data_IF_058495274287
#
_entry.id   IF_058495274287
#
_cell.length_a   1.000
_cell.length_b   1.000
_cell.length_c   1.000
_cell.angle_alpha   90.00
_cell.angle_beta   90.00
_cell.angle_gamma   90.00
#
_symmetry.space_group_name_H-M   'P 1'
#
loop_
_entity.id
_entity.type
_entity.pdbx_description
1 polymer ?
#
# COMPACT_ATOMS: atom_id res chain seq x y z
N UNK A 1 -20.86 0.01 -42.80
CA UNK A 1 -21.39 1.04 -41.99
C UNK A 1 -20.99 1.33 -40.51
N UNK A 2 -20.12 2.22 -40.04
CA UNK A 2 -19.92 2.65 -38.65
C UNK A 2 -20.74 3.07 -38.15
N UNK A 3 -21.77 2.36 -37.18
CA UNK A 3 -22.49 2.51 -36.10
C UNK A 3 -21.79 3.87 -35.01
N UNK A 4 -21.54 5.50 -35.64
CA UNK A 4 -21.69 6.30 -34.64
C UNK A 4 -22.15 6.24 -33.48
N UNK A 5 -22.17 5.96 -32.38
CA UNK A 5 -22.83 5.83 -30.89
C UNK A 5 -22.30 7.62 -30.86
N UNK A 6 -24.02 7.94 -30.56
CA UNK A 6 -24.23 9.58 -30.47
C UNK A 6 -24.08 9.52 -28.94
N UNK A 7 -22.69 10.42 -28.58
CA UNK A 7 -22.42 10.33 -27.81
C UNK A 7 -22.84 11.81 -27.35
N UNK A 8 -23.64 11.68 -26.60
CA UNK A 8 -24.24 13.56 -26.01
C UNK A 8 -23.05 14.07 -25.08
N UNK A 9 -22.95 15.13 -24.96
CA UNK A 9 -22.22 15.57 -23.83
C UNK A 9 -23.32 17.16 -23.86
N UNK A 10 -23.54 17.40 -22.17
CA UNK A 10 -24.04 18.71 -21.94
C UNK A 10 -23.31 19.32 -20.27
N UNK A 11 -23.46 19.99 -20.77
CA UNK A 11 -22.47 21.06 -19.51
C UNK A 11 -23.87 21.56 -18.60
N UNK A 12 -24.35 21.73 -17.32
CA UNK A 12 -24.92 22.35 -16.48
C UNK A 12 -24.79 22.56 -14.94
N UNK A 13 -25.69 23.12 -14.76
CA UNK A 13 -25.55 23.02 -13.17
C UNK A 13 -26.35 22.46 -12.42
N UNK A 14 -25.89 21.30 -11.39
CA UNK A 14 -27.18 20.75 -10.97
C UNK A 14 -27.91 21.45 -9.57
N UNK A 15 -29.32 21.81 -10.02
CA UNK A 15 -30.32 22.50 -9.54
C UNK A 15 -30.17 22.70 -7.86
N UNK A 16 -30.15 21.32 -6.99
CA UNK A 16 -30.18 21.61 -5.37
C UNK A 16 -28.71 21.79 -4.82
N UNK A 17 -27.63 21.76 -5.39
CA UNK A 17 -26.33 22.27 -5.31
C UNK A 17 -25.86 23.16 -5.53
N UNK A 18 -26.24 24.08 -6.75
CA UNK A 18 -25.45 24.97 -7.73
C UNK A 18 -24.36 24.03 -8.32
N UNK A 19 -23.67 22.98 -8.12
CA UNK A 19 -22.71 22.60 -8.50
C UNK A 19 -22.50 22.65 -10.20
N UNK A 20 -21.63 23.06 -10.73
CA UNK A 20 -21.06 23.10 -12.03
C UNK A 20 -20.67 21.83 -12.34
N UNK A 21 -21.36 21.20 -13.82
CA UNK A 21 -20.74 19.69 -13.87
C UNK A 21 -21.56 19.15 -15.42
N UNK A 22 -20.67 18.07 -15.72
CA UNK A 22 -20.84 17.84 -16.99
C UNK A 22 -21.26 16.45 -17.21
N UNK A 23 -22.42 16.21 -17.99
CA UNK A 23 -23.34 14.94 -18.12
C UNK A 23 -22.75 14.27 -19.15
N UNK A 24 -22.42 13.35 -19.11
CA UNK A 24 -21.89 12.59 -20.61
C UNK A 24 -22.79 11.18 -20.93
N UNK A 25 -23.98 11.31 -21.64
CA UNK A 25 -24.20 9.72 -22.20
C UNK A 25 -23.79 8.61 -22.81
N UNK A 26 -23.34 7.21 -22.12
CA UNK A 26 -22.14 6.54 -22.91
C UNK A 26 -23.23 5.44 -23.55
N UNK A 27 -24.71 5.50 -23.58
CA UNK A 27 -25.66 4.25 -24.20
C UNK A 27 -26.86 4.68 -23.62
N UNK A 28 -27.80 4.04 -23.87
CA UNK A 28 -29.40 4.52 -23.57
C UNK A 28 -29.80 4.58 -21.81
N UNK A 29 -29.06 3.61 -21.22
CA UNK A 29 -29.08 3.68 -19.58
C UNK A 29 -27.71 3.98 -19.05
N UNK A 30 -26.70 4.55 -19.71
CA UNK A 30 -25.45 4.81 -19.00
C UNK A 30 -24.83 6.43 -19.02
N UNK A 31 -25.52 6.73 -18.28
CA UNK A 31 -24.35 8.01 -17.63
C UNK A 31 -23.46 8.64 -16.58
N UNK A 32 -22.35 9.31 -17.05
CA UNK A 32 -21.34 9.80 -16.39
C UNK A 32 -21.18 11.03 -16.07
N UNK A 33 -21.41 11.36 -14.82
CA UNK A 33 -21.51 12.64 -14.15
C UNK A 33 -20.50 13.44 -13.90
N UNK A 34 -19.93 14.28 -14.32
CA UNK A 34 -18.50 14.83 -13.78
C UNK A 34 -18.40 15.98 -13.12
N UNK A 35 -18.49 15.98 -11.69
CA UNK A 35 -18.20 17.27 -11.23
C UNK A 35 -17.06 18.06 -10.63
N UNK A 36 -17.02 18.95 -9.77
CA UNK A 36 -15.47 19.08 -9.44
C UNK A 36 -15.27 18.17 -8.03
N UNK A 37 -13.54 18.05 -7.81
CA UNK A 37 -13.21 16.72 -7.44
C UNK A 37 -13.19 16.62 -5.80
N UNK A 38 -14.42 17.55 -5.15
CA UNK A 38 -14.24 17.42 -3.43
C UNK A 38 -15.22 16.05 -3.21
N UNK A 39 -15.39 15.71 -1.97
CA UNK A 39 -15.95 14.51 -1.28
C UNK A 39 -17.54 15.06 -1.18
N UNK A 40 -17.25 16.64 -1.04
CA UNK A 40 -18.82 17.24 -0.63
C UNK A 40 -19.83 17.15 -1.85
N UNK A 41 -19.44 17.77 -2.74
CA UNK A 41 -20.02 17.86 -3.81
C UNK A 41 -20.47 16.55 -4.51
N UNK A 42 -19.91 15.76 -4.74
CA UNK A 42 -19.93 13.85 -5.16
C UNK A 42 -21.24 13.58 -4.56
N UNK A 43 -21.15 13.30 -2.61
CA UNK A 43 -21.98 13.07 -1.74
C UNK A 43 -23.44 13.66 -2.15
N UNK A 44 -23.33 15.27 -2.12
CA UNK A 44 -24.46 15.56 -2.37
C UNK A 44 -24.90 15.58 -3.41
N UNK A 45 -24.44 15.29 -4.67
CA UNK A 45 -25.13 15.00 -6.03
C UNK A 45 -25.92 13.40 -5.58
N UNK A 46 -24.71 12.91 -5.30
CA UNK A 46 -25.64 11.08 -4.68
C UNK A 46 -26.51 11.22 -3.76
N UNK A 47 -26.64 11.68 -2.59
CA UNK A 47 -27.49 11.76 -2.34
C UNK A 47 -28.73 12.69 -3.09
N UNK A 48 -28.79 13.81 -3.86
CA UNK A 48 -30.11 14.27 -4.68
C UNK A 48 -30.17 13.16 -5.12
N UNK A 49 -29.52 12.24 -6.23
CA UNK A 49 -29.83 10.98 -7.03
C UNK A 49 -30.84 10.18 -6.41
N UNK A 50 -30.26 9.79 -5.31
CA UNK A 50 -31.29 8.91 -3.73
C UNK A 50 -32.27 9.52 -3.76
N UNK A 51 -32.78 10.62 -3.61
CA UNK A 51 -34.53 11.04 -3.84
C UNK A 51 -35.15 10.82 -4.63
N UNK A 52 -34.66 10.54 -6.16
CA UNK A 52 -34.87 10.17 -7.85
C UNK A 52 -35.14 8.59 -7.72
N UNK A 53 -35.02 8.11 -6.40
CA UNK A 53 -35.04 6.37 -6.51
C UNK A 53 -33.51 5.83 -6.99
N UNK A 54 -32.49 6.31 -7.31
CA UNK A 54 -31.02 5.33 -7.29
C UNK A 54 -30.45 5.38 -6.15
N UNK A 55 -29.64 4.18 -6.59
CA UNK A 55 -28.98 3.49 -5.30
C UNK A 55 -27.35 3.47 -5.93
N UNK A 56 -26.79 3.82 -4.51
CA UNK A 56 -25.57 4.15 -4.74
C UNK A 56 -24.49 2.57 -4.51
N UNK A 57 -24.07 2.17 -5.34
CA UNK A 57 -23.34 0.71 -5.25
C UNK A 57 -21.62 0.80 -5.21
N UNK A 58 -20.66 0.35 -4.27
CA UNK A 58 -19.64 0.98 -4.60
C UNK A 58 -18.91 0.61 -6.03
N UNK A 59 -17.80 0.69 -6.11
CA UNK A 59 -16.87 0.79 -7.24
C UNK A 59 -16.55 -0.93 -7.68
N UNK A 60 -16.98 -1.34 -6.60
CA UNK A 60 -16.63 -3.17 -6.99
C UNK A 60 -17.63 -3.96 -7.52
N UNK A 61 -18.83 -3.30 -6.81
CA UNK A 61 -19.78 -4.33 -7.33
C UNK A 61 -20.26 -3.53 -8.78
N UNK A 62 -20.13 -2.12 -9.02
CA UNK A 62 -20.48 -1.64 -10.19
C UNK A 62 -19.21 -2.73 -11.68
N UNK A 63 -18.14 -2.57 -11.04
CA UNK A 63 -17.50 -3.52 -12.29
C UNK A 63 -17.41 -5.22 -11.79
N UNK A 64 -17.96 -5.49 -10.70
CA UNK A 64 -18.42 -7.19 -11.07
C UNK A 64 -20.22 -6.96 -11.76
N UNK A 65 -20.62 -6.33 -11.92
CA UNK A 65 -21.88 -6.33 -12.50
C UNK A 65 -21.13 -5.64 -14.31
N UNK A 66 -20.65 -5.15 -14.45
CA UNK A 66 -21.03 -4.40 -15.58
C UNK A 66 -19.84 -3.61 -16.36
N UNK A 67 -18.85 -4.41 -15.53
CA UNK A 67 -16.86 -4.54 -16.35
C UNK A 67 -15.91 -5.50 -15.53
N UNK A 68 -14.87 -5.13 -16.55
CA UNK A 68 -14.06 -6.65 -16.10
C UNK A 68 -13.42 -5.67 -15.18
N UNK A 69 -13.57 -6.65 -13.88
CA UNK A 69 -13.26 -6.84 -12.50
C UNK A 69 -11.78 -6.77 -11.97
N UNK A 70 -10.91 -7.13 -13.31
CA UNK A 70 -9.39 -6.59 -12.99
C UNK A 70 -9.03 -5.37 -13.60
N UNK A 71 -9.83 -5.23 -14.45
CA UNK A 71 -9.37 -3.84 -14.97
C UNK A 71 -9.91 -2.71 -14.21
N UNK A 72 -10.99 -2.54 -13.53
CA UNK A 72 -11.57 -1.80 -12.98
C UNK A 72 -10.53 -1.76 -11.76
N UNK A 73 -10.48 -2.81 -11.06
CA UNK A 73 -9.52 -2.83 -9.54
C UNK A 73 -8.37 -2.36 -9.41
N UNK A 74 -7.45 -2.55 -10.63
CA UNK A 74 -6.49 -2.33 -10.88
C UNK A 74 -6.34 -0.80 -11.02
N UNK A 75 -7.47 -0.17 -12.11
CA UNK A 75 -7.50 0.99 -12.58
C UNK A 75 -7.47 2.17 -10.96
N UNK A 76 -8.46 1.48 -10.38
CA UNK A 76 -8.64 2.26 -8.84
C UNK A 76 -7.53 1.77 -7.78
N UNK A 77 -6.79 1.08 -8.11
CA UNK A 77 -5.71 0.62 -7.20
C UNK A 77 -4.27 2.12 -7.84
N UNK A 78 -4.11 2.49 -9.23
CA UNK A 78 -3.39 3.35 -9.68
C UNK A 78 -3.68 4.80 -8.82
N UNK A 79 -5.43 4.63 -8.69
CA UNK A 79 -5.71 6.15 -8.12
C UNK A 79 -4.85 6.13 -7.30
N UNK A 80 -4.33 5.65 -6.07
CA UNK A 80 -3.75 5.01 -4.70
C UNK A 80 -2.78 5.09 -4.67
N UNK A 81 -1.69 5.21 -5.42
CA UNK A 81 -0.60 5.23 -5.65
C UNK A 81 0.13 6.62 -5.45
N UNK A 82 0.54 6.84 -4.11
CA UNK A 82 1.50 8.30 -3.98
C UNK A 82 2.99 8.56 -4.10
N UNK A 83 3.37 7.33 -4.61
CA UNK A 83 4.81 8.01 -5.33
C UNK A 83 4.35 7.35 -6.70
N UNK A 84 5.72 8.33 -7.69
CA UNK A 84 6.07 8.20 -9.28
C UNK A 84 6.27 6.37 -9.33
N UNK A 85 7.15 6.23 -8.40
CA UNK A 85 7.47 4.47 -8.56
C UNK A 85 6.34 3.47 -8.19
N UNK A 86 5.83 3.67 -7.78
CA UNK A 86 4.70 3.22 -7.39
C UNK A 86 3.64 3.11 -8.54
N UNK A 87 3.12 4.27 -9.06
CA UNK A 87 2.61 4.63 -9.92
C UNK A 87 2.92 4.27 -11.47
N UNK A 88 3.81 4.05 -11.33
CA UNK A 88 4.84 2.80 -12.96
C UNK A 88 4.83 1.90 -12.80
N UNK A 89 4.82 1.06 -11.19
CA UNK A 89 4.10 -0.04 -11.84
C UNK A 89 2.87 -0.40 -11.77
N UNK A 90 1.91 0.51 -11.10
CA UNK A 90 0.33 0.24 -11.58
C UNK A 90 0.32 0.42 -12.84
N UNK A 91 0.98 1.20 -13.44
CA UNK A 91 0.47 2.08 -15.20
C UNK A 91 0.66 0.76 -15.56
N UNK A 92 1.53 -0.04 -15.47
CA UNK A 92 1.94 -0.95 -16.30
C UNK A 92 1.03 -2.30 -15.84
N UNK A 93 1.19 -2.41 -14.77
CA UNK A 93 -0.25 -3.82 -14.42
C UNK A 93 -1.85 -3.59 -15.18
N UNK A 94 -2.17 -2.23 -15.33
CA UNK A 94 -3.59 -1.56 -15.68
C UNK A 94 -3.26 -2.01 -16.93
N UNK A 95 -2.51 -2.31 -18.24
CA UNK A 95 -2.28 -2.55 -19.02
C UNK A 95 -2.15 -4.30 -19.33
N UNK A 96 -1.54 -4.86 -18.61
CA UNK A 96 -0.97 -6.10 -18.35
C UNK A 96 -1.56 -7.14 -17.37
N UNK A 97 -2.16 -6.49 -16.60
CA UNK A 97 -3.52 -7.58 -15.79
C UNK A 97 -4.41 -8.32 -16.58
N UNK A 98 -5.34 -7.50 -16.72
CA UNK A 98 -6.48 -7.93 -17.44
C UNK A 98 -6.31 -8.88 -18.49
N UNK A 99 -5.18 -9.01 -19.75
CA UNK A 99 -4.57 -9.81 -20.71
C UNK A 99 -4.04 -10.98 -19.81
N UNK A 100 -3.70 -11.42 -18.78
CA UNK A 100 -2.99 -12.50 -18.04
C UNK A 100 -4.24 -12.41 -17.85
N UNK A 101 -4.98 -12.22 -16.72
CA UNK A 101 -6.58 -12.86 -16.32
C UNK A 101 -7.30 -13.37 -17.70
N UNK A 102 -7.29 -12.92 -19.04
CA UNK A 102 -7.45 -12.96 -20.09
C UNK A 102 -7.29 -14.72 -20.32
N UNK A 103 -5.66 -14.74 -20.71
CA UNK A 103 -4.90 -15.90 -20.78
C UNK A 103 -5.02 -16.59 -19.92
N UNK A 104 -5.58 -16.68 -19.08
CA UNK A 104 -5.57 -17.98 -17.57
C UNK A 104 -7.29 -18.56 -18.09
N UNK A 105 -7.95 -17.64 -17.93
CA UNK A 105 -9.44 -17.89 -18.86
C UNK A 105 -9.38 -18.81 -19.85
N UNK A 106 -8.68 -18.48 -21.05
CA UNK A 106 -8.65 -19.23 -22.25
C UNK A 106 -7.93 -20.79 -21.99
N UNK A 107 -6.84 -20.67 -21.30
CA UNK A 107 -6.45 -22.09 -20.60
C UNK A 107 -7.28 -22.90 -19.77
N UNK A 108 -8.03 -22.08 -19.32
CA UNK A 108 -9.02 -23.27 -18.31
C UNK A 108 -9.79 -23.73 -19.04
N UNK A 109 -10.17 -23.09 -19.96
CA UNK A 109 -11.19 -23.63 -21.09
C UNK A 109 -10.86 -24.72 -21.99
N UNK A 110 -9.19 -24.60 -22.11
CA UNK A 110 -8.75 -25.82 -23.05
C UNK A 110 -8.17 -26.94 -21.78
N UNK A 111 -8.45 -26.51 -20.52
CA UNK A 111 -7.99 -27.54 -19.56
C UNK A 111 -6.89 -27.82 -19.32
N UNK A 112 -5.62 -26.83 -19.28
CA UNK A 112 -5.14 -26.47 -19.34
C UNK A 112 -4.45 -26.63 -17.65
N UNK A 113 -4.62 -27.11 -16.71
CA UNK A 113 -4.84 -26.97 -15.07
C UNK A 113 -3.49 -26.59 -14.46
N UNK A 114 -2.53 -27.43 -14.96
CA UNK A 114 -1.11 -27.48 -14.19
C UNK A 114 -0.64 -25.59 -14.99
N UNK A 115 -0.63 -25.27 -15.74
CA UNK A 115 0.02 -24.23 -16.30
C UNK A 115 -0.67 -23.37 -15.95
N UNK A 116 -2.00 -22.97 -15.75
CA UNK A 116 -2.97 -21.97 -14.74
C UNK A 116 -2.36 -21.91 -13.47
N UNK A 117 -2.52 -23.43 -12.72
CA UNK A 117 -1.87 -23.50 -11.49
C UNK A 117 -0.27 -22.68 -11.29
N UNK A 118 0.53 -22.91 -11.71
CA UNK A 118 1.54 -22.18 -12.02
C UNK A 118 1.84 -21.07 -12.31
N UNK A 119 0.69 -20.62 -13.17
CA UNK A 119 0.97 -18.91 -13.32
C UNK A 119 0.01 -18.34 -12.14
N UNK A 120 -0.69 -18.69 -11.78
CA UNK A 120 -1.15 -17.87 -10.72
C UNK A 120 -0.55 -18.40 -9.08
N UNK A 121 0.74 -19.20 -8.97
CA UNK A 121 1.18 -19.61 -7.59
C UNK A 121 2.74 -18.27 -8.36
N UNK A 122 3.12 -18.05 -9.63
CA UNK A 122 3.44 -17.08 -9.64
C UNK A 122 3.06 -15.69 -9.72
N UNK A 123 1.92 -15.51 -9.85
CA UNK A 123 1.59 -14.25 -9.39
C UNK A 123 1.37 -14.06 -8.42
N UNK A 124 0.89 -14.89 -7.21
CA UNK A 124 0.67 -15.11 -5.73
C UNK A 124 1.99 -14.71 -5.04
N UNK A 125 2.75 -15.05 -5.81
CA UNK A 125 4.44 -14.92 -5.17
C UNK A 125 4.64 -13.27 -5.21
N UNK A 126 4.54 -12.64 -5.81
CA UNK A 126 4.59 -11.17 -5.86
C UNK A 126 3.12 -10.22 -4.79
N UNK A 127 2.51 -11.13 -4.45
CA UNK A 127 0.91 -10.63 -3.93
C UNK A 127 1.66 -9.46 -3.08
N UNK A 128 2.83 -9.46 -1.79
CA UNK A 128 3.35 -8.63 -0.96
C UNK A 128 3.36 -7.48 -1.27
N UNK A 129 4.75 -7.29 -2.56
CA UNK A 129 4.81 -6.66 -3.27
C UNK A 129 3.63 -5.87 -4.14
N UNK A 130 3.14 -6.38 -4.55
CA UNK A 130 1.81 -5.58 -5.15
C UNK A 130 1.04 -4.76 -4.14
N UNK A 131 0.53 -5.46 -3.33
CA UNK A 131 -0.29 -5.38 -2.21
C UNK A 131 0.59 -3.38 -1.55
N UNK A 132 1.78 -3.22 -1.35
CA UNK A 132 2.59 -2.22 -1.22
C UNK A 132 2.69 -1.34 -2.08
N UNK A 133 1.96 -1.57 -3.48
CA UNK A 133 2.42 0.05 -4.15
C UNK A 133 1.54 0.80 -3.66
N UNK A 134 0.10 0.43 -2.77
CA UNK A 134 -0.87 1.54 -2.61
C UNK A 134 -0.96 1.34 -0.76
N UNK A 135 -0.87 0.69 -0.55
CA UNK A 135 -0.64 0.49 1.22
C UNK A 135 1.08 0.50 1.49
N UNK A 136 1.35 1.84 1.71
CA UNK A 136 2.47 2.41 2.34
C UNK A 136 3.43 1.43 3.72
N UNK A 137 4.07 0.30 3.61
CA UNK A 137 4.96 -0.16 4.55
C UNK A 137 5.44 0.69 5.61
N UNK A 138 4.75 0.12 6.69
CA UNK A 138 5.19 0.44 8.18
C UNK A 138 6.80 0.25 8.60
N UNK A 139 7.49 1.15 9.08
CA UNK A 139 8.12 1.27 9.89
C UNK A 139 8.32 1.88 11.21
N UNK A 140 8.70 0.70 11.78
CA UNK A 140 8.43 1.24 13.42
C UNK A 140 10.03 1.10 14.16
N UNK A 141 10.59 2.73 14.80
CA UNK A 141 11.54 3.24 15.32
C UNK A 141 11.53 2.73 17.27
N UNK A 142 11.92 1.80 17.64
CA UNK A 142 12.35 1.48 19.00
C UNK A 142 13.70 2.05 19.56
N UNK A 143 12.94 2.27 20.95
CA UNK A 143 14.36 2.38 21.78
C UNK A 143 14.45 3.58 22.80
N UNK A 144 15.79 3.04 23.98
CA UNK A 144 15.56 4.59 24.65
C UNK A 144 14.35 5.97 24.46
N UNK A 145 14.43 6.44 25.63
CA UNK A 145 14.10 8.00 25.36
C UNK A 145 15.40 8.63 25.12
N UNK A 146 14.68 9.60 24.31
CA UNK A 146 16.36 11.18 23.89
C UNK A 146 17.68 10.28 23.32
N UNK A 147 17.40 8.76 22.85
CA UNK A 147 18.34 8.46 21.63
C UNK A 147 18.42 9.52 19.97
N UNK A 148 17.43 10.09 19.89
CA UNK A 148 17.07 10.88 18.74
C UNK A 148 16.40 10.33 17.79
N UNK A 149 15.06 9.98 18.39
CA UNK A 149 14.26 8.65 17.60
C UNK A 149 13.57 10.03 16.39
N UNK A 150 12.48 10.58 17.28
CA UNK A 150 11.91 11.50 16.34
C UNK A 150 12.90 12.59 15.68
N UNK A 151 13.75 13.10 16.04
CA UNK A 151 15.10 13.85 15.26
C UNK A 151 15.71 13.32 13.91
N UNK A 152 16.01 11.78 14.29
CA UNK A 152 16.09 10.87 12.84
C UNK A 152 14.65 10.82 11.70
N UNK A 153 13.82 10.48 12.31
CA UNK A 153 12.59 10.61 11.88
C UNK A 153 12.32 11.83 10.88
N UNK A 154 12.38 13.18 11.44
CA UNK A 154 12.73 14.47 11.18
C UNK A 154 13.86 14.62 9.72
N UNK A 155 15.11 14.19 9.68
CA UNK A 155 16.09 13.96 8.87
C UNK A 155 15.60 13.19 8.13
N UNK A 156 15.55 12.20 7.91
CA UNK A 156 14.84 11.01 6.92
C UNK A 156 14.23 12.40 6.07
N UNK A 157 13.15 12.44 6.85
CA UNK A 157 11.92 13.49 5.91
C UNK A 157 12.40 14.70 5.39
N UNK A 158 13.65 15.05 5.59
CA UNK A 158 14.22 16.37 5.24
C UNK A 158 15.21 15.82 3.88
N UNK A 159 15.39 15.00 4.12
CA UNK A 159 16.32 14.35 3.36
C UNK A 159 15.81 13.95 1.75
N UNK A 160 14.62 13.41 2.25
CA UNK A 160 14.16 12.81 0.69
C UNK A 160 12.22 14.17 0.57
N UNK A 161 12.62 15.28 -0.39
CA UNK A 161 11.30 15.61 -0.83
C UNK A 161 10.47 15.09 -0.42
N UNK A 162 9.93 14.63 0.64
CA UNK A 162 8.73 13.65 0.41
C UNK A 162 7.29 14.54 -0.47
N UNK A 163 6.69 14.23 -1.45
CA UNK A 163 5.62 15.25 -1.53
C UNK A 163 4.44 14.21 -0.65
N UNK A 164 4.09 15.10 0.45
CA UNK A 164 3.56 13.98 2.16
C UNK A 164 1.97 14.70 0.80
N UNK A 165 1.18 13.88 0.98
CA UNK A 165 -0.15 14.35 0.70
C UNK A 165 -0.66 13.98 2.06
N UNK A 166 -1.23 15.19 2.71
CA UNK A 166 -1.75 15.07 3.78
C UNK A 166 -2.76 14.15 3.82
N UNK A 167 -2.96 13.17 4.17
CA UNK A 167 -3.99 12.22 4.41
C UNK A 167 -4.79 13.04 6.04
N UNK A 168 -6.04 13.35 5.07
CA UNK A 168 -6.71 14.30 6.20
C UNK A 168 -7.39 12.68 6.51
N UNK A 169 -7.62 12.74 8.34
CA UNK A 169 -8.60 11.46 8.87
C UNK A 169 -7.19 11.23 10.22
N UNK A 170 -5.90 11.00 10.24
CA UNK A 170 -5.10 9.87 11.17
C UNK A 170 -4.58 11.05 12.62
N UNK A 171 -5.71 11.70 12.95
CA UNK A 171 -5.37 12.83 13.83
C UNK A 171 -5.80 11.91 15.47
N UNK A 172 -5.22 11.41 16.33
CA UNK A 172 -5.16 11.50 17.84
C UNK A 172 -4.41 10.47 18.83
N UNK A 173 -3.24 9.33 17.95
CA UNK A 173 -2.83 8.65 19.23
C UNK A 173 -1.56 8.34 18.61
N UNK A 174 -0.87 8.21 17.26
CA UNK A 174 0.54 7.83 17.06
C UNK A 174 1.12 9.37 16.32
N UNK A 175 2.16 9.58 16.65
CA UNK A 175 3.61 10.39 15.63
C UNK A 175 3.28 9.91 14.33
N UNK A 176 2.74 9.54 13.72
CA UNK A 176 3.59 8.38 12.66
C UNK A 176 2.92 9.72 10.97
N UNK A 177 4.85 9.93 10.46
CA UNK A 177 4.94 10.57 9.03
C UNK A 177 4.91 9.67 8.10
N UNK A 178 4.03 9.91 6.99
CA UNK A 178 4.38 9.31 5.85
C UNK A 178 5.48 10.32 5.53
N UNK A 179 6.66 9.21 4.50
CA UNK A 179 7.54 9.93 3.38
C UNK A 179 7.93 8.59 2.46
N UNK A 180 8.68 9.28 1.14
CA UNK A 180 9.15 8.06 0.19
C UNK A 180 10.50 7.98 1.09
N UNK A 181 10.68 6.84 0.64
CA UNK A 181 12.47 6.10 0.74
C UNK A 181 12.91 5.33 -0.51
N UNK A 182 13.50 6.16 -0.97
CA UNK A 182 13.94 5.16 -2.70
C UNK A 182 12.93 5.21 -3.68
N UNK A 183 11.82 6.46 -2.90
CA UNK A 183 10.39 6.34 -3.93
C UNK A 183 9.13 5.32 -3.17
N UNK A 184 9.84 4.57 -2.44
CA UNK A 184 8.74 3.59 -1.97
C UNK A 184 8.08 4.19 -0.91
N UNK A 185 6.80 4.29 -0.76
CA UNK A 185 5.83 4.86 0.42
C UNK A 185 6.24 4.21 1.24
N UNK A 186 6.38 4.90 2.93
CA UNK A 186 6.79 4.37 4.48
C UNK A 186 6.10 5.24 5.09
N UNK A 187 5.60 4.71 5.97
CA UNK A 187 4.82 5.41 7.31
C UNK A 187 5.49 4.93 8.33
N UNK A 188 6.85 5.88 9.09
CA UNK A 188 7.68 6.01 9.66
C UNK A 188 6.53 6.38 11.17
N UNK A 189 6.79 4.86 12.58
CA UNK A 189 6.20 5.13 13.59
C UNK A 189 6.77 5.38 14.66
N UNK A 190 6.94 7.02 15.60
CA UNK A 190 8.07 6.54 16.54
C UNK A 190 7.07 6.35 17.68
N UNK A 191 7.85 5.25 18.79
CA UNK A 191 7.23 4.49 19.89
C UNK A 191 7.52 5.68 20.89
N UNK A 192 8.21 6.28 21.04
CA UNK A 192 8.58 7.29 22.13
C UNK A 192 7.28 8.34 22.02
N UNK A 193 6.14 8.61 21.01
CA UNK A 193 4.95 9.60 21.26
C UNK A 193 4.10 8.88 21.98
N UNK A 194 4.23 7.60 22.32
CA UNK A 194 2.92 6.94 23.03
C UNK A 194 3.53 7.17 24.22
N UNK A 195 4.40 7.64 25.35
CA UNK A 195 5.10 8.26 26.56
C UNK A 195 4.74 9.17 27.10
N UNK A 196 4.33 9.86 26.58
CA UNK A 196 3.88 11.58 27.03
C UNK A 196 2.76 11.89 27.92
N UNK A 197 2.48 10.91 28.78
CA UNK A 197 1.53 11.32 29.99
C UNK A 197 2.06 10.77 31.35
N UNK A 198 2.35 11.06 32.05
CA UNK A 198 3.00 10.83 33.48
C UNK A 198 2.09 10.46 34.36
N UNK A 199 1.07 8.97 33.84
CA UNK A 199 0.29 8.93 34.69
C UNK A 199 0.45 6.73 34.26
N UNK A 200 -0.47 6.27 35.28
CA UNK A 200 0.11 4.65 35.19
C UNK A 200 -0.60 3.77 34.02
N UNK A 201 -0.31 4.79 33.07
CA UNK A 201 -0.32 3.94 31.34
C UNK A 201 0.86 2.92 31.18
N UNK A 202 2.13 2.98 32.02
CA UNK A 202 3.13 2.55 31.21
C UNK A 202 3.22 0.98 30.81
N UNK A 203 2.16 0.44 31.55
CA UNK A 203 1.85 -1.21 31.40
C UNK A 203 1.27 -1.09 29.96
N UNK A 204 -0.09 -0.21 29.35
CA UNK A 204 -0.36 -0.01 28.10
C UNK A 204 0.25 0.44 27.27
N UNK A 205 1.38 1.67 27.30
CA UNK A 205 2.19 1.95 26.95
C UNK A 205 3.19 0.64 25.89
N UNK A 206 3.49 0.23 26.88
CA UNK A 206 4.32 -1.35 26.59
C UNK A 206 3.57 -2.15 25.12
N UNK A 207 2.36 -2.21 26.11
CA UNK A 207 1.77 -3.23 25.10
C UNK A 207 1.35 -3.05 23.87
N UNK A 208 0.82 -1.42 23.76
CA UNK A 208 0.84 -0.87 22.05
C UNK A 208 2.06 -0.74 21.84
N UNK A 209 3.34 -0.59 22.07
CA UNK A 209 4.78 -0.88 21.40
C UNK A 209 4.77 -1.69 20.65
N UNK A 210 4.56 -2.95 21.83
CA UNK A 210 4.74 -4.52 21.01
C UNK A 210 3.66 -5.11 19.93
N UNK A 211 2.72 -4.72 20.17
CA UNK A 211 1.92 -4.79 19.05
C UNK A 211 1.82 -3.79 17.94
N UNK A 212 2.63 -2.52 17.79
CA UNK A 212 3.04 -1.66 16.80
C UNK A 212 4.04 -2.27 16.15
N UNK A 213 4.93 -2.88 16.74
CA UNK A 213 6.26 -3.85 16.33
C UNK A 213 6.00 -5.19 15.37
N UNK A 214 4.49 -5.40 16.33
CA UNK A 214 4.07 -7.00 15.48
C UNK A 214 3.57 -7.43 14.34
N UNK A 215 3.14 -5.48 13.76
CA UNK A 215 2.24 -5.07 12.85
C UNK A 215 3.28 -4.38 12.04
N UNK A 216 4.75 -4.40 12.22
CA UNK A 216 5.27 -3.47 11.25
C UNK A 216 5.79 -4.16 10.06
N UNK A 217 5.86 -3.99 9.12
CA UNK A 217 7.10 -4.68 8.33
C UNK A 217 8.72 -4.35 8.47
N UNK A 218 8.73 -3.01 9.07
CA UNK A 218 10.44 -3.12 9.59
C UNK A 218 10.42 -3.01 11.08
N UNK A 219 11.09 -3.37 11.58
CA UNK A 219 11.45 -2.48 13.23
C UNK A 219 13.13 -2.23 12.74
N UNK A 220 13.26 -1.12 13.75
CA UNK A 220 14.79 -0.08 13.92
C UNK A 220 14.89 -0.04 15.57
N UNK A 221 16.07 -0.54 15.87
CA UNK A 221 16.37 0.04 17.19
C UNK A 221 17.64 0.65 16.63
N UNK A 222 17.08 2.21 17.80
CA UNK A 222 17.96 3.10 17.73
C UNK A 222 18.41 3.48 19.24
N UNK A 223 20.01 3.26 19.29
CA UNK A 223 20.62 3.68 20.42
C UNK A 223 21.39 5.13 20.20
N UNK A 224 21.69 5.40 21.68
CA UNK A 224 22.58 6.56 21.55
C UNK A 224 24.15 6.23 21.72
N UNK A 225 25.13 6.51 19.99
CA UNK A 225 26.10 5.66 20.32
C UNK A 225 27.49 5.82 21.36
N UNK A 226 26.72 6.73 22.61
CA UNK A 226 27.65 6.75 23.91
C UNK A 226 27.36 5.66 25.22
N UNK A 227 26.05 4.92 24.71
CA UNK A 227 25.23 4.16 26.19
C UNK A 227 26.34 2.69 25.51
N UNK A 228 26.96 2.76 26.30
CA UNK A 228 27.57 1.30 27.06
C UNK A 228 27.41 0.22 27.36
N UNK A 229 26.17 0.50 27.67
CA UNK A 229 25.19 -0.90 28.64
C UNK A 229 24.69 -1.80 28.10
N UNK A 230 25.85 -3.22 27.76
CA UNK A 230 25.09 -3.97 26.24
C UNK A 230 23.97 -4.76 26.70
N UNK A 231 24.14 -4.92 28.59
CA UNK A 231 23.29 -6.11 28.98
C UNK A 231 21.05 -5.47 28.78
N UNK A 232 21.34 -3.96 28.69
CA UNK A 232 20.07 -3.49 28.11
C UNK A 232 20.12 -3.31 27.00
N UNK A 233 20.81 -3.13 26.06
CA UNK A 233 20.45 -3.55 24.77
C UNK A 233 20.65 -4.39 23.85
N UNK A 234 21.28 -5.90 24.66
CA UNK A 234 20.77 -7.17 24.37
C UNK A 234 19.00 -7.08 24.43
N UNK A 235 18.65 -6.85 25.58
CA UNK A 235 17.71 -6.97 26.80
C UNK A 235 16.31 -6.23 25.64
N UNK A 236 16.68 -5.41 24.95
CA UNK A 236 15.41 -4.72 23.59
C UNK A 236 15.90 -4.98 22.24
N UNK A 237 17.08 -5.53 22.03
CA UNK A 237 17.02 -6.62 20.89
C UNK A 237 16.21 -7.87 20.57
N UNK A 238 16.30 -8.69 21.97
CA UNK A 238 15.54 -10.12 22.44
C UNK A 238 14.41 -9.73 22.18
N UNK A 239 13.88 -8.87 22.62
CA UNK A 239 12.13 -8.02 23.00
C UNK A 239 11.66 -7.72 21.73
N UNK A 240 12.41 -6.78 21.20
CA UNK A 240 11.79 -6.26 19.58
C UNK A 240 12.11 -7.16 18.37
N UNK A 241 13.04 -7.80 18.65
CA UNK A 241 13.89 -8.48 16.89
C UNK A 241 13.80 -7.84 15.60
N UNK A 242 14.61 -6.79 16.07
CA UNK A 242 14.78 -5.39 14.73
C UNK A 242 15.33 -5.85 13.82
N UNK A 243 15.24 -5.88 12.28
CA UNK A 243 16.10 -6.03 11.53
C UNK A 243 16.93 -4.73 10.86
N UNK A 244 17.31 -3.66 12.26
CA UNK A 244 18.35 -3.38 11.92
C UNK A 244 18.70 -2.33 13.38
N UNK A 245 20.11 -1.76 13.45
CA UNK A 245 20.22 -1.28 14.30
C UNK A 245 20.94 0.33 13.82
N UNK A 246 20.15 1.45 14.98
CA UNK A 246 20.83 2.55 14.93
C UNK A 246 21.65 3.12 15.44
N UNK A 247 22.85 3.31 15.35
CA UNK A 247 24.13 3.75 16.75
C UNK A 247 24.14 5.64 16.29
N UNK A 248 22.71 6.39 16.74
CA UNK A 248 23.31 7.63 16.71
C UNK A 248 23.97 8.21 17.32
N UNK A 249 24.09 9.62 17.28
CA UNK A 249 24.89 10.70 18.41
C UNK A 249 26.28 10.63 18.13
N UNK A 250 27.10 9.83 16.54
CA UNK A 250 27.83 9.46 16.97
C UNK A 250 29.18 11.29 16.96
N UNK A 251 28.59 12.01 16.47
CA UNK A 251 29.18 13.67 16.87
C UNK A 251 29.73 13.61 18.30
N UNK A 252 29.18 12.99 19.00
CA UNK A 252 29.60 13.11 20.35
C UNK A 252 30.59 11.96 21.06
N UNK A 253 30.96 10.84 20.15
CA UNK A 253 31.92 10.50 20.69
C UNK A 253 33.23 11.52 20.29
N UNK A 254 34.15 11.26 21.97
CA UNK A 254 35.70 11.20 22.02
C UNK A 254 36.20 10.63 21.38
N UNK A 255 37.21 11.27 20.58
CA UNK A 255 38.36 10.37 20.06
C UNK A 255 39.45 9.63 20.12
N UNK A 256 38.89 8.07 19.99
CA UNK A 256 39.60 7.16 20.61
C UNK A 256 38.62 5.99 21.07
N UNK A 257 37.19 6.61 21.53
CA UNK A 257 36.10 6.09 21.74
C UNK A 257 35.79 4.68 21.07
N UNK A 258 35.84 3.76 21.23
CA UNK A 258 35.65 2.31 20.01
C UNK A 258 33.85 2.10 20.22
N UNK A 259 33.20 2.79 19.37
CA UNK A 259 31.85 2.06 18.98
C UNK A 259 31.50 0.44 19.22
N UNK A 260 31.14 0.14 20.10
CA UNK A 260 30.82 -1.33 20.28
C UNK A 260 29.97 -1.75 18.82
N UNK A 261 31.00 -2.48 18.08
CA UNK A 261 30.70 -2.28 16.97
C UNK A 261 29.33 -4.12 16.18
N UNK A 262 30.01 -4.57 17.88
CA UNK A 262 28.82 -5.97 18.04
C UNK A 262 27.63 -6.11 18.74
N UNK A 263 27.03 -4.55 19.22
CA UNK A 263 25.53 -4.84 19.51
C UNK A 263 24.70 -5.38 19.52
N UNK A 264 24.75 -5.94 18.29
CA UNK A 264 23.33 -6.93 17.46
C UNK A 264 23.51 -8.32 17.35
N UNK A 265 24.91 -8.72 17.56
CA UNK A 265 25.27 -10.25 17.01
C UNK A 265 25.00 -10.84 15.26
N UNK A 266 25.58 -9.92 14.78
CA UNK A 266 25.71 -9.98 13.25
C UNK A 266 24.29 -9.32 12.55
N UNK A 267 22.84 -8.29 13.13
CA UNK A 267 22.31 -7.78 12.80
C UNK A 267 22.89 -6.71 11.70
N UNK A 268 22.28 -6.10 10.62
CA UNK A 268 23.08 -4.63 9.90
C UNK A 268 22.78 -4.09 11.36
N UNK A 269 24.01 -2.29 11.30
CA UNK A 269 24.33 -1.78 12.25
C UNK A 269 25.16 -0.41 11.51
N UNK A 270 24.08 0.53 11.35
CA UNK A 270 24.70 2.04 10.79
C UNK A 270 24.67 2.53 12.16
N UNK A 271 26.06 3.45 11.97
CA UNK A 271 26.36 4.74 12.64
C UNK A 271 26.01 6.30 11.63
N UNK A 272 24.86 6.85 12.77
CA UNK A 272 24.60 8.29 12.59
C UNK A 272 24.77 9.45 13.05
N UNK A 273 24.32 10.43 12.86
CA UNK A 273 24.19 11.91 13.53
C UNK A 273 23.46 12.86 13.16
N UNK A 274 22.79 12.87 13.47
CA UNK A 274 21.29 13.83 12.77
C UNK A 274 21.91 15.41 12.66
N UNK A 275 22.66 15.81 13.74
CA UNK A 275 23.05 17.24 13.59
C UNK A 275 24.32 17.27 12.84
N UNK A 276 25.18 16.37 12.40
CA UNK A 276 26.44 15.75 10.75
C UNK A 276 25.42 15.90 10.00
N UNK A 277 24.25 15.28 9.97
CA UNK A 277 23.85 14.27 8.52
C UNK A 277 24.69 13.07 8.05
N UNK A 278 25.89 12.56 8.88
CA UNK A 278 26.48 11.61 8.92
C UNK A 278 25.55 10.21 8.66
N UNK A 279 25.74 9.08 7.81
CA UNK A 279 25.35 8.09 8.06
C UNK A 279 23.63 7.85 7.95
N UNK A 280 23.19 9.91 7.33
CA UNK A 280 21.73 8.97 7.08
C UNK A 280 21.46 8.68 5.82
N UNK A 281 21.98 9.62 4.71
CA UNK A 281 22.34 8.74 3.42
C UNK A 281 22.39 7.26 2.90
N UNK A 282 23.56 6.72 4.01
CA UNK A 282 23.45 5.38 4.16
C UNK A 282 22.18 4.12 4.12
N UNK A 283 21.39 4.90 5.77
CA UNK A 283 20.43 4.48 6.13
C UNK A 283 19.27 4.84 5.37
N UNK A 284 19.14 5.85 4.26
CA UNK A 284 18.04 5.73 3.37
C UNK A 284 18.38 4.63 2.28
N UNK A 285 19.69 4.31 1.66
CA UNK A 285 20.44 3.54 0.65
C UNK A 285 19.65 1.73 1.28
N UNK A 286 19.98 1.55 2.55
CA UNK A 286 19.89 0.09 3.24
C UNK A 286 18.25 0.14 3.27
N UNK A 287 17.53 1.14 4.25
CA UNK A 287 16.10 1.24 4.16
C UNK A 287 15.31 1.00 2.77
N UNK A 288 15.67 1.37 1.76
CA UNK A 288 15.04 1.62 0.77
C UNK A 288 15.44 -0.29 0.11
N UNK A 289 16.84 -0.85 0.36
CA UNK A 289 16.86 -2.14 -0.03
C UNK A 289 16.26 -3.02 0.98
N UNK A 290 16.12 -3.19 1.94
CA UNK A 290 15.12 -3.89 2.66
C UNK A 290 13.49 -3.68 2.74
N UNK A 291 12.87 -2.03 1.90
CA UNK A 291 11.99 -2.65 1.68
C UNK A 291 11.61 -3.45 0.67
N UNK A 292 11.66 -3.29 -0.42
CA UNK A 292 11.75 -4.27 -1.51
C UNK A 292 13.11 -4.86 -2.27
N UNK A 293 13.31 -5.86 -0.80
CA UNK A 293 14.83 -6.52 -1.65
C UNK A 293 14.60 -7.26 -2.78
N UNK A 294 13.59 -7.61 -3.42
CA UNK A 294 12.98 -8.15 -5.00
C UNK A 294 12.20 -7.63 -5.84
N UNK A 295 12.20 -7.41 -7.17
CA UNK A 295 11.44 -6.53 -7.84
C UNK A 295 11.08 -7.22 -8.97
N UNK A 296 10.22 -7.65 -8.99
CA UNK A 296 9.54 -8.23 -10.13
C UNK A 296 9.87 -7.11 -11.28
N UNK A 297 10.54 -8.73 -12.37
CA UNK A 297 10.14 -8.08 -13.91
C UNK A 297 9.54 -7.26 -14.64
N UNK A 298 9.52 -6.65 -15.83
CA UNK A 298 8.62 -6.08 -16.78
C UNK A 298 7.75 -6.88 -16.69
N UNK A 299 7.30 -8.33 -17.19
CA UNK A 299 6.75 -8.63 -17.55
C UNK A 299 6.18 -9.41 -16.45
N UNK A 300 6.11 -9.30 -15.55
CA UNK A 300 5.58 -10.10 -14.46
C UNK A 300 3.98 -9.43 -14.23
N UNK A 301 3.22 -10.57 -13.84
CA UNK A 301 1.82 -9.40 -13.03
C UNK A 301 1.44 -10.41 -11.65
N UNK A 302 0.98 -9.26 -10.81
CA UNK A 302 0.83 -10.00 -9.36
C UNK A 302 -0.63 -9.29 -9.14
N UNK A 303 -1.63 -9.49 -8.02
CA UNK A 303 -2.28 -8.73 -7.63
C UNK A 303 -2.05 -7.70 -6.88
N UNK A 304 -2.71 -6.37 -6.97
CA UNK A 304 -2.56 -5.01 -5.90
C UNK A 304 -3.42 -4.70 -5.02
N UNK A 305 -4.99 -6.05 -4.76
CA UNK A 305 -5.73 -5.34 -4.21
C UNK A 305 -5.64 -7.09 -3.78
N UNK A 306 -6.13 -6.70 -2.15
CA UNK A 306 -6.84 -7.73 -0.94
C UNK A 306 -7.93 -8.33 -2.22
N UNK A 307 -9.00 -8.54 -2.24
CA UNK A 307 -9.56 -8.49 -3.13
C UNK A 307 -9.16 -9.55 -4.62
N UNK A 308 -8.54 -8.87 -5.42
CA UNK A 308 -8.08 -9.98 -6.64
C UNK A 308 -6.68 -11.06 -6.04
N UNK A 309 -6.06 -10.78 -4.83
CA UNK A 309 -4.97 -11.82 -4.37
C UNK A 309 -6.15 -12.65 -3.67
N UNK A 310 -7.73 -12.85 -2.54
CA UNK A 310 -7.66 -13.36 -2.19
C UNK A 310 -9.14 -14.42 -3.75
N UNK A 311 -9.16 -14.10 -4.79
CA UNK A 311 -9.83 -14.67 -5.95
C UNK A 311 -8.57 -15.57 -6.59
N UNK A 312 -7.27 -15.22 -6.58
CA UNK A 312 -6.23 -15.80 -7.34
C UNK A 312 -6.22 -16.83 -5.94
N UNK A 313 -5.95 -16.79 -4.72
CA UNK A 313 -5.62 -18.33 -4.16
C UNK A 313 -6.87 -18.83 -4.15
N UNK A 314 -8.24 -18.37 -4.07
CA UNK A 314 -9.45 -19.23 -4.35
C UNK A 314 -9.03 -20.22 -5.42
N UNK A 315 -9.00 -19.59 -6.15
CA UNK A 315 -8.62 -20.21 -7.74
C UNK A 315 -7.43 -21.29 -7.64
N UNK A 316 -7.01 -21.02 -7.10
CA UNK A 316 -5.72 -22.24 -7.29
C UNK A 316 -5.99 -23.31 -6.11
N UNK A 317 -6.80 -22.93 -5.16
CA UNK A 317 -6.99 -23.74 -3.84
C UNK A 317 -8.38 -24.65 -4.91
N UNK A 318 -8.79 -24.10 -5.71
CA UNK A 318 -10.16 -24.86 -6.01
C UNK A 318 -9.47 -26.07 -7.72
N UNK A 319 -8.53 -25.55 -8.19
CA UNK A 319 -7.52 -26.37 -8.65
C UNK A 319 -6.79 -27.62 -8.46
N UNK A 320 -6.36 -27.44 -7.22
CA UNK A 320 -6.12 -28.60 -6.68
C UNK A 320 -7.37 -29.30 -6.33
N UNK A 321 -8.40 -29.11 -5.73
CA UNK A 321 -9.79 -30.21 -5.76
C UNK A 321 -10.57 -30.81 -6.42
N UNK A 322 -9.88 -31.14 -7.95
CA UNK A 322 -10.14 -31.95 -8.86
C UNK A 322 -11.47 -31.90 -8.88
N UNK A 323 -13.04 -31.26 -8.45
CA UNK A 323 -13.74 -31.57 -8.76
C UNK A 323 -14.67 -30.79 -10.18
N UNK A 324 -15.63 -31.31 -10.86
CA UNK A 324 -16.42 -30.71 -12.00
C UNK A 324 -16.92 -29.75 -11.50
N UNK A 325 -17.73 -29.69 -10.13
CA UNK A 325 -18.98 -28.33 -9.64
C UNK A 325 -17.31 -27.34 -10.01
N UNK A 326 -16.29 -26.97 -9.91
CA UNK A 326 -15.27 -26.44 -10.11
C UNK A 326 -14.88 -25.63 -11.24
N UNK A 327 -15.07 -25.80 -12.11
CA UNK A 327 -15.36 -25.04 -13.62
C UNK A 327 -16.43 -24.00 -13.30
N UNK A 328 -17.44 -24.29 -12.96
CA UNK A 328 -18.32 -22.50 -12.65
C UNK A 328 -18.05 -21.61 -12.13
N UNK A 329 -17.46 -22.33 -10.94
CA UNK A 329 -16.65 -21.66 -9.71
C UNK A 329 -15.65 -20.92 -10.25
N UNK A 330 -14.59 -21.63 -11.23
CA UNK A 330 -12.92 -20.88 -11.39
C UNK A 330 -13.52 -19.54 -12.68
N UNK A 331 -14.76 -20.01 -13.27
CA UNK A 331 -15.21 -18.73 -14.12
C UNK A 331 -15.77 -17.71 -13.26
N UNK A 332 -16.18 -17.96 -12.18
CA UNK A 332 -16.40 -16.71 -11.28
C UNK A 332 -15.61 -15.77 -10.87
N UNK A 333 -14.77 -16.94 -10.38
CA UNK A 333 -13.49 -15.87 -9.44
C UNK A 333 -12.63 -15.38 -10.46
N UNK A 334 -12.64 -15.84 -11.75
CA UNK A 334 -11.75 -14.70 -12.58
C UNK A 334 -12.30 -14.01 -13.13
N UNK A 335 -14.03 -13.86 -13.17
CA UNK A 335 -14.53 -13.28 -13.66
C UNK A 335 -15.31 -13.42 -15.04
N UNK A 336 -16.58 -13.18 -15.50
CA UNK A 336 -17.21 -12.63 -16.25
C UNK A 336 -16.37 -12.03 -17.61
N UNK A 337 -15.87 -12.76 -19.07
CA UNK A 337 -15.72 -11.61 -19.82
C UNK A 337 -17.05 -10.31 -20.18
N UNK A 338 -16.34 -9.44 -20.04
CA UNK A 338 -17.50 -8.25 -20.64
C UNK A 338 -18.12 -8.86 -22.04
N UNK A 339 -19.58 -9.41 -21.25
CA UNK A 339 -20.17 -10.18 -22.77
C UNK A 339 -20.59 -8.56 -23.97
N UNK A 340 -20.04 -8.74 -25.41
CA UNK A 340 -20.08 -7.74 -26.40
C UNK A 340 -21.42 -7.49 -26.57
N UNK A 341 -22.71 -7.56 -25.51
CA UNK A 341 -23.95 -7.53 -25.79
C UNK A 341 -24.35 -6.25 -24.16
N UNK A 342 -23.60 -5.47 -23.55
CA UNK A 342 -23.33 -4.90 -22.75
C UNK A 342 -24.67 -3.99 -22.70
N UNK A 343 -25.28 -4.21 -23.99
CA UNK A 343 -26.55 -3.33 -24.63
C UNK A 343 -27.94 -3.60 -24.49
N UNK A 344 -28.20 -5.27 -23.75
CA UNK A 344 -29.31 -5.34 -23.13
C UNK A 344 -28.97 -6.24 -21.79
N UNK A 345 -29.45 -5.26 -21.09
CA UNK A 345 -30.43 -5.18 -19.99
C UNK A 345 -31.00 -4.41 -19.39
#
# INVERSE_FOLDING_TARGET
>A
MSSRTNQEVAYGIWKSTGEDLVVSKRGDQHFEIHCHGGTTACQAIIRSLGSFGFFEISAIDFANRFQDFWQVTTQLALTQATTPKTATFLLRLVAQLPLQIQQLRNRLAANDWDLVAEQIQSMLHWSDFGMHLTVPRSVVLCGKPNVGKSSLVNAMAGFQRAIVHDVAGTTRDVVSQAIAIDGWPVTLKDTAGIRNSDNPIEIMGIAQAKEQISKSDLTICVFDARDNSQSKQSEIISQTKPDLIILNKIDLLSSGQAVVEDAGGGLPTIKTSVKTNAGIRELIDILGTQLAPEIPSASQTYPVTTEQNRRLAETLACLHQETPATLGQLRNLLGKQPTADGNKA
#
